data_IF_908112612044
#
_entry.id   IF_908112612044
#
_cell.length_a   1.000
_cell.length_b   1.000
_cell.length_c   1.000
_cell.angle_alpha   90.00
_cell.angle_beta   90.00
_cell.angle_gamma   90.00
#
_symmetry.space_group_name_H-M   'P 1'
#
loop_
_entity.id
_entity.type
_entity.pdbx_description
1 polymer ?
#
# COMPACT_ATOMS: atom_id res chain seq x y z
N UNK A 1 26.12 10.68 -0.16
CA UNK A 1 25.50 9.71 -1.44
C UNK A 1 24.89 8.32 -0.37
N UNK A 2 23.41 8.56 -0.38
CA UNK A 2 22.85 7.46 0.80
C UNK A 2 23.09 6.03 -0.61
N UNK A 3 23.34 5.07 0.22
CA UNK A 3 23.12 4.06 -0.56
C UNK A 3 21.76 3.30 -0.89
N UNK A 4 20.80 3.48 -1.90
CA UNK A 4 19.71 2.68 -1.89
C UNK A 4 19.36 1.73 -2.95
N UNK A 5 18.65 1.03 -2.95
CA UNK A 5 18.27 0.03 -3.87
C UNK A 5 17.09 0.39 -5.21
N UNK A 6 17.40 0.78 -5.76
CA UNK A 6 16.60 1.50 -6.94
C UNK A 6 16.12 0.72 -8.13
N UNK A 7 16.82 -0.64 -8.51
CA UNK A 7 16.55 -1.30 -9.54
C UNK A 7 17.25 -2.75 -9.29
N UNK A 8 16.47 -4.03 -9.31
CA UNK A 8 17.37 -5.51 -8.88
C UNK A 8 17.36 -6.52 -10.23
N UNK A 9 18.31 -6.82 -10.72
CA UNK A 9 18.65 -7.74 -11.59
C UNK A 9 19.03 -9.26 -11.29
N UNK A 10 18.70 -9.75 -9.79
CA UNK A 10 19.14 -11.12 -9.41
C UNK A 10 18.79 -12.10 -10.21
N UNK A 11 19.36 -13.61 -10.63
CA UNK A 11 19.19 -14.38 -10.99
C UNK A 11 18.79 -15.93 -10.25
N UNK A 12 17.82 -15.67 -9.56
CA UNK A 12 18.02 -16.67 -8.67
C UNK A 12 17.24 -18.28 -8.87
N UNK A 13 17.95 -19.16 -8.59
CA UNK A 13 17.97 -20.79 -8.95
C UNK A 13 16.27 -20.59 -9.19
N UNK A 14 15.90 -21.60 -10.16
CA UNK A 14 14.66 -21.61 -10.48
C UNK A 14 13.60 -20.50 -10.84
N UNK A 15 14.55 -19.65 -11.11
CA UNK A 15 13.54 -17.93 -11.48
C UNK A 15 13.40 -18.43 -13.34
N UNK A 16 11.61 -18.35 -12.80
CA UNK A 16 10.66 -18.65 -14.29
C UNK A 16 10.75 -17.06 -14.64
N UNK A 17 10.52 -16.21 -14.20
CA UNK A 17 10.19 -14.37 -14.94
C UNK A 17 10.47 -13.57 -13.69
N UNK A 18 10.70 -12.36 -14.17
CA UNK A 18 11.18 -11.03 -13.07
C UNK A 18 9.47 -10.25 -13.55
N UNK A 19 8.67 -9.41 -13.25
CA UNK A 19 7.97 -8.10 -13.29
C UNK A 19 8.64 -7.08 -12.18
N UNK A 20 8.67 -6.33 -12.74
CA UNK A 20 9.11 -5.10 -12.48
C UNK A 20 8.03 -3.76 -12.22
N UNK A 21 7.54 -3.79 -10.74
CA UNK A 21 6.42 -2.78 -10.64
C UNK A 21 7.24 -1.00 -9.75
N UNK A 22 6.80 0.12 -9.65
CA UNK A 22 7.15 0.93 -9.50
C UNK A 22 7.96 1.21 -8.21
N UNK A 23 7.50 0.38 -7.41
CA UNK A 23 8.36 0.43 -6.09
C UNK A 23 8.88 -0.92 -5.58
N UNK A 24 8.64 -2.35 -6.77
CA UNK A 24 8.56 -3.80 -6.07
C UNK A 24 9.63 -4.13 -7.26
N UNK A 25 10.29 -5.27 -6.92
CA UNK A 25 10.47 -6.11 -7.85
C UNK A 25 9.86 -7.74 -7.57
N UNK A 26 9.46 -8.76 -8.52
CA UNK A 26 8.50 -10.12 -7.77
C UNK A 26 8.99 -10.72 -8.92
N UNK A 27 9.83 -12.12 -8.30
CA UNK A 27 10.60 -12.97 -9.09
C UNK A 27 9.57 -13.83 -8.73
N UNK A 28 9.05 -15.00 -10.44
CA UNK A 28 8.82 -16.07 -9.83
C UNK A 28 9.71 -17.21 -9.94
N UNK A 29 9.87 -17.81 -8.91
CA UNK A 29 10.53 -18.94 -8.57
C UNK A 29 9.74 -20.34 -8.46
N UNK A 30 9.86 -21.11 -10.06
CA UNK A 30 9.27 -22.61 -10.23
C UNK A 30 8.14 -22.50 -10.69
N UNK A 31 7.44 -21.65 -10.43
CA UNK A 31 6.06 -21.48 -10.85
C UNK A 31 5.30 -21.70 -9.55
N UNK A 32 5.92 -21.95 -8.01
CA UNK A 32 5.14 -22.08 -6.85
C UNK A 32 5.40 -21.05 -5.74
N UNK A 33 6.60 -20.20 -5.65
CA UNK A 33 6.52 -19.37 -4.98
C UNK A 33 7.20 -18.05 -5.49
N UNK A 34 6.88 -16.51 -4.59
CA UNK A 34 7.23 -15.37 -4.98
C UNK A 34 8.25 -14.73 -4.30
N UNK A 35 9.30 -14.29 -4.87
CA UNK A 35 10.41 -13.73 -4.01
C UNK A 35 10.11 -12.15 -4.53
N UNK A 36 9.91 -11.39 -3.44
CA UNK A 36 9.21 -9.78 -3.77
C UNK A 36 10.03 -8.63 -2.95
N UNK A 37 11.03 -8.33 -3.64
CA UNK A 37 11.99 -7.02 -3.73
C UNK A 37 11.33 -5.53 -3.20
N UNK A 38 10.97 -5.25 -2.39
CA UNK A 38 10.67 -3.80 -2.01
C UNK A 38 11.96 -3.15 -2.29
N UNK A 39 11.91 -2.00 -2.97
CA UNK A 39 12.87 -0.83 -3.52
C UNK A 39 13.34 -0.04 -2.63
N UNK A 40 13.83 0.83 -2.85
CA UNK A 40 14.17 2.31 -2.13
C UNK A 40 13.20 3.38 -3.17
N UNK A 41 12.69 2.79 -4.71
CA UNK A 41 12.22 3.63 -5.35
C UNK A 41 10.75 4.72 -4.92
N UNK A 42 10.61 6.07 -5.15
CA UNK A 42 9.92 6.91 -4.81
C UNK A 42 8.57 7.28 -6.04
N UNK A 43 7.47 6.78 -5.59
CA UNK A 43 6.54 7.30 -7.04
C UNK A 43 5.63 8.73 -6.45
N UNK A 44 5.10 9.67 -7.21
CA UNK A 44 3.92 10.63 -6.77
C UNK A 44 3.84 11.11 -8.43
N UNK A 45 2.91 11.43 -8.17
CA UNK A 45 2.01 11.49 -9.58
C UNK A 45 1.84 10.96 -11.19
N UNK A 46 2.22 9.49 -10.71
CA UNK A 46 2.45 8.35 -11.41
C UNK A 46 3.88 8.52 -12.38
N UNK A 47 4.60 9.80 -11.56
CA UNK A 47 5.99 9.60 -11.98
C UNK A 47 6.98 8.73 -11.13
N UNK A 48 8.09 8.16 -11.36
CA UNK A 48 9.04 7.52 -10.30
C UNK A 48 10.25 8.51 -10.26
N UNK A 49 10.71 8.86 -9.03
CA UNK A 49 11.43 10.20 -8.97
C UNK A 49 12.62 9.26 -9.04
N UNK A 50 13.88 10.10 -9.25
CA UNK A 50 15.15 9.96 -9.91
C UNK A 50 16.12 9.43 -8.74
N UNK A 51 15.67 9.78 -7.64
CA UNK A 51 16.93 9.35 -6.39
C UNK A 51 15.97 8.33 -5.89
N UNK A 52 16.23 7.27 -4.90
CA UNK A 52 15.88 6.50 -3.90
C UNK A 52 15.70 6.91 -2.50
N UNK A 53 14.74 6.59 -1.79
CA UNK A 53 14.55 7.02 -0.40
C UNK A 53 15.44 6.08 0.58
N UNK A 54 16.45 6.24 0.99
CA UNK A 54 16.87 5.45 2.03
C UNK A 54 16.17 4.82 2.82
N UNK A 55 16.17 3.03 2.92
CA UNK A 55 15.27 2.42 4.14
C UNK A 55 14.21 2.28 3.81
N UNK A 56 13.74 3.08 2.33
CA UNK A 56 12.11 3.12 2.48
C UNK A 56 11.53 1.50 1.90
N UNK A 57 12.54 0.59 1.10
CA UNK A 57 11.71 -0.41 0.73
C UNK A 57 11.87 -1.44 2.09
N UNK A 58 12.60 -1.39 3.19
CA UNK A 58 12.74 -1.88 4.42
C UNK A 58 11.61 -1.38 5.11
N UNK A 59 11.11 -0.20 5.40
CA UNK A 59 10.33 0.25 6.22
C UNK A 59 9.09 -0.06 5.49
N UNK A 60 8.34 -0.21 4.57
CA UNK A 60 7.28 -0.96 3.82
C UNK A 60 7.06 -2.58 3.71
N UNK A 61 8.15 -2.88 3.46
CA UNK A 61 8.27 -4.37 4.06
C UNK A 61 8.08 -5.00 4.81
N UNK A 62 8.86 -4.26 6.42
CA UNK A 62 8.44 -4.58 7.58
C UNK A 62 6.95 -4.10 8.09
N UNK A 63 6.71 -3.29 7.96
CA UNK A 63 5.02 -2.80 8.01
C UNK A 63 4.37 -3.42 7.23
N UNK A 64 4.08 -4.13 5.89
CA UNK A 64 3.31 -4.89 5.22
C UNK A 64 3.53 -6.27 6.27
N UNK A 65 4.38 -7.20 6.05
CA UNK A 65 4.60 -8.26 6.87
C UNK A 65 4.20 -8.40 8.32
N UNK A 66 4.21 -7.39 9.22
CA UNK A 66 3.80 -7.68 10.43
C UNK A 66 2.37 -7.04 10.28
N UNK A 67 1.90 -6.65 9.64
CA UNK A 67 0.40 -6.04 9.52
C UNK A 67 -0.42 -7.51 9.03
N UNK A 68 0.44 -8.38 8.14
CA UNK A 68 0.25 -9.61 7.84
C UNK A 68 -0.42 -10.61 8.94
N UNK A 69 0.84 -10.65 9.20
CA UNK A 69 0.61 -11.60 10.53
C UNK A 69 0.08 -11.04 11.75
N UNK A 70 -0.19 -9.63 11.66
CA UNK A 70 -0.99 -9.43 12.90
C UNK A 70 -2.82 -9.51 12.38
N UNK A 71 -2.94 -10.02 11.43
CA UNK A 71 -4.38 -10.56 10.35
C UNK A 71 -4.57 -11.77 10.18
N UNK A 72 -3.24 -12.64 10.16
CA UNK A 72 -3.35 -13.98 9.91
C UNK A 72 -4.42 -14.99 10.81
N UNK A 73 -4.89 -14.75 11.50
CA UNK A 73 -5.67 -15.57 12.78
C UNK A 73 -7.01 -14.66 11.88
N UNK A 74 -7.54 -13.93 10.95
CA UNK A 74 -8.91 -13.82 10.63
C UNK A 74 -8.61 -14.01 9.04
N UNK A 75 -7.83 -13.89 8.43
CA UNK A 75 -7.39 -13.52 7.09
C UNK A 75 -6.32 -14.28 6.53
N UNK A 76 -6.48 -15.55 5.97
CA UNK A 76 -5.31 -16.02 5.49
C UNK A 76 -4.35 -15.05 4.33
N UNK A 77 -3.08 -15.20 4.17
CA UNK A 77 -2.36 -14.07 3.27
C UNK A 77 -0.70 -15.16 3.02
N UNK A 78 -0.36 -14.70 1.70
CA UNK A 78 0.42 -15.18 1.02
C UNK A 78 1.59 -15.73 1.56
N UNK A 79 2.08 -14.74 2.16
CA UNK A 79 3.59 -14.89 3.47
C UNK A 79 3.94 -16.02 4.19
N UNK A 80 4.91 -16.34 3.45
CA UNK A 80 5.66 -17.89 4.36
C UNK A 80 6.84 -17.40 5.26
N UNK A 81 8.10 -16.31 4.34
CA UNK A 81 9.07 -15.77 4.86
C UNK A 81 9.59 -14.41 4.92
N UNK A 82 10.55 -13.94 5.60
CA UNK A 82 10.85 -12.66 5.13
C UNK A 82 12.61 -12.53 5.43
N UNK A 83 13.89 -13.06 4.22
CA UNK A 83 14.93 -13.36 4.50
C UNK A 83 15.49 -12.49 4.78
N UNK A 84 15.15 -11.06 4.29
CA UNK A 84 15.84 -10.06 4.32
C UNK A 84 14.90 -8.63 4.81
N UNK A 85 15.79 -8.12 5.60
CA UNK A 85 14.29 -6.45 5.65
C UNK A 85 14.00 -5.90 4.36
N UNK A 86 14.32 -5.81 3.36
CA UNK A 86 13.55 -5.47 2.42
C UNK A 86 12.75 -6.61 1.18
N UNK A 87 12.56 -7.90 1.86
CA UNK A 87 12.84 -9.27 0.80
C UNK A 87 11.21 -10.00 1.66
N UNK A 88 9.96 -10.13 1.03
CA UNK A 88 8.99 -10.61 1.59
C UNK A 88 9.13 -12.22 0.58
N UNK A 89 8.44 -13.38 0.76
CA UNK A 89 8.63 -14.84 0.17
C UNK A 89 7.14 -15.16 0.98
N UNK A 90 6.47 -15.81 -0.54
CA UNK A 90 5.07 -16.48 -0.09
C UNK A 90 4.60 -17.28 -1.59
N UNK A 91 3.54 -17.64 -1.53
CA UNK A 91 2.79 -18.50 -2.51
C UNK A 91 2.76 -17.86 -3.83
N UNK A 92 3.18 -18.54 -4.72
CA UNK A 92 2.44 -17.85 -6.05
C UNK A 92 0.69 -17.68 -5.85
N UNK A 93 0.04 -16.65 -6.44
CA UNK A 93 -1.44 -16.99 -6.39
C UNK A 93 -1.52 -16.11 -7.95
N UNK A 94 -2.65 -16.48 -8.14
CA UNK A 94 -3.81 -15.92 -9.45
C UNK A 94 -4.41 -14.70 -8.62
N UNK A 95 -3.58 -13.38 -8.94
CA UNK A 95 -4.39 -12.55 -8.57
C UNK A 95 -6.48 -12.06 -8.85
N UNK A 96 -6.98 -11.63 -8.13
CA UNK A 96 -8.48 -11.10 -8.52
C UNK A 96 -7.89 -10.03 -9.37
N UNK A 97 -8.25 -9.56 -10.07
CA UNK A 97 -8.69 -7.94 -10.94
C UNK A 97 -9.40 -7.13 -10.39
N UNK A 98 -9.29 -6.83 -9.07
CA UNK A 98 -10.21 -6.18 -8.32
C UNK A 98 -9.84 -5.69 -7.05
N UNK A 99 -9.03 -4.46 -6.93
CA UNK A 99 -8.49 -3.71 -5.52
C UNK A 99 -9.95 -3.61 -5.07
N UNK A 100 -9.96 -4.18 -3.60
CA UNK A 100 -10.83 -3.63 -2.45
C UNK A 100 -10.67 -2.65 -1.82
N UNK A 101 -10.63 -1.61 -2.21
CA UNK A 101 -11.17 -0.15 -0.99
C UNK A 101 -12.14 -0.28 -0.44
N UNK A 102 -11.86 -0.14 0.93
CA UNK A 102 -12.90 0.16 2.12
C UNK A 102 -11.96 1.39 2.90
N UNK A 103 -13.45 2.50 3.39
CA UNK A 103 -12.81 3.68 4.00
C UNK A 103 -14.10 3.75 5.01
N UNK A 104 -13.13 4.12 6.02
CA UNK A 104 -13.89 4.61 7.50
C UNK A 104 -14.22 5.75 7.63
N UNK A 105 -13.67 6.99 6.73
CA UNK A 105 -14.05 8.47 6.10
C UNK A 105 -14.25 9.23 5.27
N UNK A 106 -14.85 9.86 4.80
CA UNK A 106 -15.30 11.04 3.68
C UNK A 106 -14.12 11.56 3.42
N UNK A 107 -12.84 10.61 2.81
CA UNK A 107 -11.63 11.62 2.86
C UNK A 107 -10.94 11.03 1.33
N UNK A 108 -9.96 11.76 0.52
CA UNK A 108 -9.74 11.84 -0.70
C UNK A 108 -10.43 11.57 -1.55
N UNK A 109 -10.26 10.51 -2.14
CA UNK A 109 -11.61 10.55 -3.51
C UNK A 109 -12.99 10.39 -3.04
N UNK A 110 -13.39 9.85 -2.14
CA UNK A 110 -14.66 9.80 -1.51
C UNK A 110 -15.52 11.61 -1.84
N UNK A 111 -14.33 11.92 -1.10
CA UNK A 111 -14.54 13.85 -0.62
C UNK A 111 -14.64 14.61 -1.75
N UNK A 112 -13.56 14.23 -2.92
CA UNK A 112 -14.04 14.74 -3.84
C UNK A 112 -14.84 14.54 -5.05
N UNK A 113 -15.40 13.94 -5.22
CA UNK A 113 -17.05 13.20 -5.94
C UNK A 113 -17.81 13.21 -4.83
N UNK A 114 -17.86 13.78 -3.49
CA UNK A 114 -19.26 13.93 -2.82
C UNK A 114 -19.31 15.26 -2.97
N UNK A 115 -18.06 16.38 -3.20
CA UNK A 115 -17.98 18.25 -3.36
C UNK A 115 -18.63 18.38 -4.73
N UNK A 116 -18.57 17.02 -6.14
CA UNK A 116 -18.67 17.48 -7.07
C UNK A 116 -20.59 16.81 -6.97
N UNK A 117 -20.64 17.27 -5.84
CA UNK A 117 -22.40 16.70 -5.64
C UNK A 117 -23.07 14.83 -5.84
N UNK A 118 -22.12 14.18 -6.03
CA UNK A 118 -22.26 12.82 -6.17
C UNK A 118 -22.64 12.33 -4.53
N UNK A 119 -23.37 11.33 -4.46
CA UNK A 119 -23.72 10.72 -3.22
C UNK A 119 -23.77 8.96 -3.70
N UNK A 120 -23.62 8.64 -4.21
CA UNK A 120 -23.21 7.24 -4.49
C UNK A 120 -21.28 6.94 -5.12
N UNK A 121 -21.30 6.10 -4.49
CA UNK A 121 -19.83 6.03 -4.77
C UNK A 121 -19.20 4.60 -5.01
N UNK A 122 -19.55 3.99 -6.15
CA UNK A 122 -19.35 2.68 -6.38
C UNK A 122 -20.55 1.71 -6.38
N UNK A 123 -21.77 1.99 -5.98
CA UNK A 123 -22.97 1.63 -6.37
C UNK A 123 -23.42 1.76 -4.61
N UNK A 124 -22.38 2.73 -3.89
CA UNK A 124 -22.97 2.69 -2.63
C UNK A 124 -23.21 4.04 -1.48
N UNK A 125 -24.27 4.45 -0.91
CA UNK A 125 -24.88 5.64 -0.64
C UNK A 125 -23.65 5.79 0.25
N UNK A 126 -23.13 7.53 0.15
CA UNK A 126 -22.70 8.27 1.05
C UNK A 126 -23.58 9.11 1.65
N UNK A 127 -23.86 9.19 3.02
CA UNK A 127 -25.03 9.87 3.64
C UNK A 127 -24.78 11.38 3.41
N UNK A 128 -25.92 12.12 3.12
CA UNK A 128 -26.60 13.21 3.02
C UNK A 128 -25.76 14.47 4.24
N UNK A 129 -25.05 15.62 4.15
CA UNK A 129 -25.38 16.15 5.42
C UNK A 129 -23.93 16.43 5.33
N UNK A 130 -22.92 15.14 5.09
CA UNK A 130 -21.21 14.90 5.38
C UNK A 130 -20.25 16.02 4.87
N UNK A 131 -19.21 16.02 5.67
CA UNK A 131 -18.21 17.08 5.80
C UNK A 131 -17.17 16.31 5.32
N UNK A 132 -16.14 16.50 4.39
CA UNK A 132 -14.89 15.80 4.13
C UNK A 132 -14.06 15.62 5.36
N UNK A 133 -13.50 14.51 5.79
CA UNK A 133 -13.04 13.45 6.72
C UNK A 133 -14.51 12.83 7.69
N UNK A 134 -15.47 13.38 7.67
CA UNK A 134 -16.50 12.84 8.77
C UNK A 134 -15.86 11.28 8.77
N UNK A 135 -16.27 10.76 9.95
CA UNK A 135 -16.36 9.23 9.55
C UNK A 135 -17.48 8.81 8.98
N UNK A 136 -17.81 7.82 8.27
CA UNK A 136 -18.83 6.83 7.96
C UNK A 136 -19.94 6.29 9.21
N UNK A 137 -20.95 6.35 8.79
CA UNK A 137 -21.70 5.47 9.66
C UNK A 137 -21.40 3.77 10.12
N UNK A 138 -20.63 3.53 9.20
CA UNK A 138 -20.19 2.49 8.70
C UNK A 138 -19.72 2.45 7.17
N UNK A 139 -18.15 1.56 7.73
CA UNK A 139 -17.14 1.83 6.94
C UNK A 139 -17.58 0.93 5.18
N UNK A 140 -17.58 1.78 4.19
CA UNK A 140 -18.10 1.55 2.63
C UNK A 140 -17.17 0.70 1.79
N UNK A 141 -16.78 0.09 0.91
CA UNK A 141 -16.24 -0.70 0.11
C UNK A 141 -16.74 0.08 -1.39
N UNK A 142 -15.66 0.23 -1.97
CA UNK A 142 -15.45 1.07 -2.89
C UNK A 142 -14.41 0.24 -4.07
N UNK A 143 -14.85 -0.51 -4.66
CA UNK A 143 -13.88 -1.08 -5.95
C UNK A 143 -13.24 -0.57 -6.49
N UNK A 144 -11.94 -0.43 -7.42
CA UNK A 144 -11.53 -0.57 -8.63
C UNK A 144 -11.29 -1.52 -9.18
N UNK A 145 -11.63 -1.78 -10.58
CA UNK A 145 -10.72 -2.50 -11.97
C UNK A 145 -9.49 -1.91 -11.71
N UNK A 146 -8.28 -3.27 -11.54
CA UNK A 146 -7.23 -3.24 -12.43
C UNK A 146 -7.14 -3.00 -13.48
N UNK A 147 -6.38 -1.93 -13.68
CA UNK A 147 -6.39 -1.63 -15.45
C UNK A 147 -5.15 -2.49 -15.73
N UNK A 148 -5.25 -2.73 -17.45
CA UNK A 148 -3.82 -2.83 -18.23
C UNK A 148 -2.96 -1.84 -18.45
N UNK A 149 -1.81 -2.56 -18.51
CA UNK A 149 -0.85 -1.05 -18.36
C UNK A 149 -0.77 -0.07 -19.56
N UNK A 150 -1.32 0.91 -18.87
CA UNK A 150 -1.15 2.51 -19.39
C UNK A 150 -2.72 3.42 -19.17
N UNK A 151 -3.77 2.53 -18.28
CA UNK A 151 -5.00 2.71 -18.27
C UNK A 151 -5.07 3.08 -16.93
N UNK A 152 -6.01 4.09 -16.61
CA UNK A 152 -5.81 4.23 -14.93
C UNK A 152 -7.29 3.30 -14.06
N UNK A 153 -7.03 3.01 -13.06
CA UNK A 153 -8.16 1.95 -12.36
C UNK A 153 -9.67 2.82 -12.10
N UNK A 154 -10.28 1.66 -12.40
CA UNK A 154 -11.54 2.62 -12.61
C UNK A 154 -13.03 2.09 -11.32
N UNK A 155 -13.22 2.86 -10.15
CA UNK A 155 -14.59 2.47 -9.76
C UNK A 155 -15.17 1.64 -10.63
N UNK A 156 -15.65 1.09 -9.90
CA UNK A 156 -16.57 -0.37 -9.64
C UNK A 156 -17.47 -0.68 -9.33
N UNK A 157 -19.01 -0.99 -9.15
CA UNK A 157 -19.74 -1.21 -8.17
C UNK A 157 -19.82 -3.07 -8.04
N UNK A 158 -20.10 -3.46 -6.73
CA UNK A 158 -19.86 -4.75 -6.85
C UNK A 158 -21.04 -5.32 -8.51
N UNK A 159 -22.09 -4.82 -8.36
CA UNK A 159 -23.11 -5.04 -9.46
C UNK A 159 -22.54 -5.34 -10.45
N UNK A 160 -21.72 -4.50 -10.95
CA UNK A 160 -20.82 -4.47 -12.11
C UNK A 160 -19.86 -5.65 -12.29
N UNK A 161 -19.23 -5.84 -11.11
CA UNK A 161 -17.80 -6.82 -11.00
C UNK A 161 -18.51 -7.89 -11.27
N UNK A 162 -19.81 -8.36 -10.69
CA UNK A 162 -20.29 -9.53 -10.65
C UNK A 162 -21.11 -10.06 -12.15
N UNK A 163 -21.70 -8.76 -12.77
CA UNK A 163 -22.26 -8.67 -14.43
C UNK A 163 -21.30 -9.01 -15.28
N UNK A 164 -19.89 -8.66 -15.05
CA UNK A 164 -18.86 -8.43 -15.83
C UNK A 164 -18.21 -10.14 -15.88
N UNK A 165 -18.26 -10.44 -14.66
CA UNK A 165 -17.78 -11.51 -14.48
C UNK A 165 -16.03 -11.95 -13.89
N UNK A 166 -15.80 -10.25 -13.03
CA UNK A 166 -14.21 -10.05 -12.57
C UNK A 166 -14.38 -11.07 -11.54
N UNK A 167 -15.13 -11.42 -11.36
CA UNK A 167 -15.14 -12.10 -9.37
C UNK A 167 -16.40 -12.66 -9.55
N UNK A 168 -16.58 -14.27 -9.24
CA UNK A 168 -17.40 -14.84 -9.41
C UNK A 168 -18.78 -14.13 -7.89
N UNK A 169 -19.57 -14.59 -7.59
CA UNK A 169 -20.26 -14.09 -6.26
C UNK A 169 -19.84 -15.05 -5.26
N UNK A 170 -19.49 -16.20 -5.45
CA UNK A 170 -18.90 -17.06 -4.34
C UNK A 170 -18.22 -16.32 -3.60
N UNK A 171 -17.01 -15.82 -4.02
CA UNK A 171 -15.52 -15.37 -4.14
C UNK A 171 -15.76 -13.58 -3.81
N UNK A 172 -17.03 -13.21 -4.45
CA UNK A 172 -16.54 -11.57 -3.89
C UNK A 172 -17.10 -11.73 -2.42
N UNK A 173 -17.68 -12.15 -1.88
CA UNK A 173 -18.40 -12.60 -0.49
C UNK A 173 -17.54 -12.74 0.40
N UNK A 174 -16.71 -13.53 -0.20
CA UNK A 174 -15.17 -14.25 0.63
C UNK A 174 -14.18 -12.55 0.43
N UNK A 175 -13.86 -11.68 -0.68
CA UNK A 175 -12.94 -10.62 -0.64
C UNK A 175 -14.21 -10.05 0.54
N UNK A 176 -15.22 -9.51 0.49
CA UNK A 176 -15.96 -8.44 1.42
C UNK A 176 -15.96 -8.63 2.69
N UNK A 177 -16.33 -10.17 3.23
CA UNK A 177 -15.92 -10.34 4.51
C UNK A 177 -14.28 -10.45 5.08
N UNK A 178 -13.58 -10.36 4.21
CA UNK A 178 -11.97 -10.46 4.37
C UNK A 178 -11.45 -8.87 4.77
N UNK A 179 -11.78 -8.33 3.55
CA UNK A 179 -11.71 -6.38 3.83
C UNK A 179 -12.58 -5.88 4.68
N UNK A 180 -13.56 -6.48 5.41
CA UNK A 180 -14.06 -5.58 6.58
C UNK A 180 -13.06 -6.12 7.93
N UNK A 181 -13.06 -7.69 8.08
CA UNK A 181 -12.44 -8.06 9.38
C UNK A 181 -10.94 -7.30 9.21
N UNK A 182 -9.91 -6.85 8.20
CA UNK A 182 -8.96 -6.47 8.21
C UNK A 182 -8.68 -4.86 8.28
N UNK A 183 -9.86 -4.05 7.72
CA UNK A 183 -10.42 -2.93 7.91
C UNK A 183 -10.34 -2.48 9.87
N UNK A 184 -11.47 -3.86 10.45
CA UNK A 184 -11.53 -3.72 11.81
C UNK A 184 -9.97 -3.78 12.79
N UNK A 185 -9.52 -4.65 12.37
CA UNK A 185 -8.17 -5.10 13.08
C UNK A 185 -7.00 -3.90 12.70
N UNK A 186 -7.29 -3.64 11.51
CA UNK A 186 -6.18 -2.54 11.59
C UNK A 186 -6.58 -1.26 11.99
N UNK A 187 -7.87 -0.62 11.90
CA UNK A 187 -8.68 0.03 13.00
C UNK A 187 -8.33 0.01 14.44
N UNK A 188 -8.43 -0.88 14.99
CA UNK A 188 -8.31 -1.39 16.38
C UNK A 188 -6.25 -1.02 16.67
N UNK A 189 -6.25 -1.27 15.63
CA UNK A 189 -3.91 -1.88 15.63
C UNK A 189 -3.77 0.19 15.65
N UNK A 190 -4.32 0.95 14.57
CA UNK A 190 -4.33 2.11 14.63
C UNK A 190 -5.08 3.00 15.92
N UNK A 191 -5.67 2.65 16.55
CA UNK A 191 -6.42 3.15 17.60
C UNK A 191 -5.14 2.98 18.35
N UNK A 192 -5.04 1.89 18.92
CA UNK A 192 -4.05 1.81 20.10
C UNK A 192 -2.78 2.14 19.89
N UNK A 193 -2.26 3.23 18.52
CA UNK A 193 -1.28 3.97 18.25
C UNK A 193 -1.50 5.38 18.31
N UNK A 194 -2.29 5.98 18.78
CA UNK A 194 -3.14 7.62 18.56
C UNK A 194 -3.64 7.53 17.02
N UNK A 195 -3.45 6.58 16.22
CA UNK A 195 -3.80 6.33 14.85
C UNK A 195 -5.04 6.30 14.52
N UNK A 196 -5.75 7.08 13.25
CA UNK A 196 -6.91 6.42 12.91
C UNK A 196 -6.89 6.59 11.38
N UNK A 197 -7.01 4.90 11.15
CA UNK A 197 -6.99 4.37 9.67
C UNK A 197 -8.34 4.64 9.08
N UNK A 198 -7.69 5.72 7.97
CA UNK A 198 -8.85 6.82 6.89
C UNK A 198 -9.56 5.31 6.30
N UNK A 199 -8.57 5.10 5.16
CA UNK A 199 -9.25 3.82 4.17
C UNK A 199 -7.93 3.34 4.01
N UNK A 200 -8.05 2.37 3.26
CA UNK A 200 -6.74 1.41 2.76
C UNK A 200 -7.38 0.12 1.81
N UNK A 201 -6.53 -0.12 0.97
CA UNK A 201 -6.69 -1.15 -0.54
C UNK A 201 -5.83 -2.57 -0.09
N UNK A 202 -7.43 -3.35 -0.36
CA UNK A 202 -6.61 -4.58 -0.15
C UNK A 202 -6.64 -5.61 -1.55
N UNK A 203 -5.51 -6.13 -1.92
CA UNK A 203 -5.33 -6.88 -3.01
C UNK A 203 -5.26 -8.20 -2.55
N UNK A 204 -6.43 -9.32 -3.29
CA UNK A 204 -6.41 -10.54 -3.29
C UNK A 204 -5.78 -12.03 -4.20
N UNK A 205 -5.47 -12.94 -3.96
CA UNK A 205 -5.34 -13.67 -4.98
C UNK A 205 -5.99 -15.19 -4.51
N UNK A 206 -6.12 -15.90 -5.69
CA UNK A 206 -6.15 -17.58 -5.28
C UNK A 206 -4.73 -18.26 -5.37
N UNK A 207 -4.32 -19.25 -4.17
CA UNK A 207 -3.32 -20.39 -4.42
C UNK A 207 -3.90 -21.09 -5.40
N UNK A 208 -2.49 -22.03 -5.75
CA UNK A 208 -2.96 -22.95 -6.20
C UNK A 208 -4.34 -24.16 -6.15
N UNK A 209 -4.29 -24.11 -5.06
CA UNK A 209 -5.28 -24.95 -4.19
C UNK A 209 -6.57 -24.65 -4.08
N UNK A 210 -6.66 -23.61 -4.74
CA UNK A 210 -7.97 -22.66 -4.98
C UNK A 210 -8.79 -21.27 -3.45
N UNK A 211 -7.18 -21.70 -2.59
CA UNK A 211 -8.18 -20.80 -1.60
C UNK A 211 -7.50 -19.26 -1.75
N UNK A 212 -8.74 -18.50 -1.64
CA UNK A 212 -8.68 -16.47 -1.34
C UNK A 212 -7.81 -16.64 -0.50
N UNK A 213 -6.51 -15.69 -0.38
CA UNK A 213 -5.40 -15.37 0.70
C UNK A 213 -5.50 -13.59 0.13
N UNK A 214 -4.82 -13.24 1.25
CA UNK A 214 -4.40 -11.76 1.19
C UNK A 214 -3.05 -11.66 0.56
N UNK A 215 -2.99 -10.82 -0.61
CA UNK A 215 -1.70 -10.57 -1.39
C UNK A 215 -1.18 -9.21 -0.95
N UNK A 216 0.08 -8.49 -1.32
CA UNK A 216 0.47 -7.52 -1.92
C UNK A 216 0.72 -6.67 -0.78
N UNK A 217 0.80 -5.74 -0.66
CA UNK A 217 1.09 -4.72 0.97
C UNK A 217 -0.17 -4.26 1.62
N UNK A 218 -0.14 -4.05 3.52
CA UNK A 218 -1.57 -3.77 3.83
C UNK A 218 -0.91 -2.62 4.50
N UNK A 219 -1.84 -1.78 5.12
CA UNK A 219 -1.76 -1.38 6.00
C UNK A 219 -0.74 -0.24 6.24
N UNK A 220 0.31 -0.37 4.76
CA UNK A 220 1.41 0.96 5.10
C UNK A 220 0.80 2.27 4.25
N UNK A 221 1.72 3.09 4.86
CA UNK A 221 1.74 4.69 4.04
C UNK A 221 1.11 4.92 2.56
N UNK A 222 1.48 3.88 1.86
CA UNK A 222 1.67 3.54 0.30
C UNK A 222 -0.03 2.62 0.49
N UNK A 223 -0.62 2.20 0.55
CA UNK A 223 -1.75 1.19 0.62
C UNK A 223 -2.58 1.93 1.25
N UNK A 224 -2.52 3.13 2.00
CA UNK A 224 -3.77 3.64 3.32
C UNK A 224 -2.94 4.81 3.69
N UNK A 225 -4.76 5.41 4.02
CA UNK A 225 -4.28 6.76 4.67
C UNK A 225 -4.43 6.69 6.19
N UNK A 226 -3.54 7.35 7.19
CA UNK A 226 -3.82 7.48 8.55
C UNK A 226 -4.12 9.05 8.89
N UNK A 227 -4.65 9.43 9.81
CA UNK A 227 -4.27 10.70 10.27
C UNK A 227 -4.11 10.18 11.74
N UNK A 228 -3.65 11.19 12.58
CA UNK A 228 -3.31 11.16 13.78
C UNK A 228 -4.58 11.57 14.56
N UNK A 229 -4.87 11.03 15.55
CA UNK A 229 -6.41 10.96 16.32
C UNK A 229 -5.62 12.29 17.31
N UNK A 230 -5.01 12.61 18.04
CA UNK A 230 -5.12 14.19 18.48
C UNK A 230 -5.36 14.90 18.20
N UNK A 231 -6.04 15.54 18.56
CA UNK A 231 -6.91 17.15 17.61
C UNK A 231 -7.16 16.99 16.33
N UNK A 232 -8.23 15.71 16.35
CA UNK A 232 -8.76 15.10 15.24
C UNK A 232 -10.13 16.30 15.06
N UNK A 233 -11.15 15.66 15.95
CA UNK A 233 -12.40 16.43 16.08
C UNK A 233 -12.21 17.76 16.17
N UNK A 234 -10.83 18.36 16.87
CA UNK A 234 -10.88 19.90 17.10
C UNK A 234 -11.00 20.53 15.56
N UNK A 235 -9.71 19.78 14.98
CA UNK A 235 -9.65 20.03 13.48
C UNK A 235 -10.86 20.05 12.81
N UNK A 236 -11.50 19.14 12.81
CA UNK A 236 -12.72 18.76 11.99
C UNK A 236 -13.87 19.72 12.24
N UNK A 237 -14.07 20.44 13.72
CA UNK A 237 -15.16 21.19 13.85
C UNK A 237 -14.84 22.50 13.51
N UNK A 238 -13.64 22.94 13.65
CA UNK A 238 -13.05 24.15 12.91
C UNK A 238 -13.29 24.29 11.43
N UNK A 239 -13.40 23.22 10.56
CA UNK A 239 -12.66 22.82 9.44
C UNK A 239 -11.59 22.72 8.51
N UNK A 240 -10.58 22.57 9.91
CA UNK A 240 -9.18 22.94 9.12
C UNK A 240 -8.75 21.58 8.24
N UNK A 241 -7.77 21.35 7.49
CA UNK A 241 -7.17 20.07 7.03
C UNK A 241 -6.36 19.33 8.37
N UNK A 242 -7.01 17.97 8.24
CA UNK A 242 -6.41 16.92 9.08
C UNK A 242 -4.96 16.65 9.23
N UNK A 243 -4.34 16.70 9.96
CA UNK A 243 -3.08 16.05 10.47
C UNK A 243 -2.61 14.30 9.94
N UNK A 244 -2.13 14.35 8.64
CA UNK A 244 -2.06 12.83 7.86
C UNK A 244 -0.78 12.59 8.11
N UNK A 245 -0.51 10.72 8.37
CA UNK A 245 0.55 10.09 8.45
C UNK A 245 0.78 9.29 6.83
N UNK A 246 1.21 9.97 5.71
CA UNK A 246 0.76 9.18 4.57
C UNK A 246 1.95 10.44 3.84
N UNK A 247 2.30 10.04 2.71
CA UNK A 247 3.45 10.18 1.75
C UNK A 247 3.05 11.53 1.19
N UNK A 248 1.44 12.55 1.52
CA UNK A 248 1.64 13.86 1.27
C UNK A 248 2.04 14.91 1.28
N UNK A 249 3.44 14.66 2.20
CA UNK A 249 4.34 15.47 2.62
C UNK A 249 5.41 15.48 1.00
N UNK A 250 5.39 14.23 0.47
CA UNK A 250 6.22 14.50 -0.73
C UNK A 250 5.18 14.93 -1.73
N UNK A 251 4.43 14.93 -1.97
CA UNK A 251 3.12 15.79 -2.99
C UNK A 251 3.31 16.99 -2.77
N UNK A 252 3.05 17.35 -1.32
CA UNK A 252 2.90 18.94 -1.36
C UNK A 252 4.10 19.34 -1.38
N UNK A 253 5.77 18.96 -1.20
CA UNK A 253 6.78 19.76 -1.59
C UNK A 253 6.68 19.75 -3.15
N UNK A 254 6.57 18.57 -3.97
CA UNK A 254 6.42 18.38 -5.34
C UNK A 254 5.72 19.62 -5.84
N UNK A 255 4.35 19.92 -4.99
CA UNK A 255 3.42 20.76 -5.42
C UNK A 255 4.24 22.51 -5.17
N UNK A 256 5.04 22.61 -4.35
CA UNK A 256 5.39 23.92 -4.08
C UNK A 256 6.89 23.79 -4.84
N UNK A 257 7.06 22.87 -5.72
CA UNK A 257 8.31 23.38 -6.93
C UNK A 257 7.78 22.99 -7.83
N UNK A 258 6.68 23.42 -8.12
CA UNK A 258 5.96 23.21 -9.96
C UNK A 258 5.95 22.01 -10.23
N UNK A 259 5.38 20.97 -9.49
CA UNK A 259 5.66 19.99 -10.19
C UNK A 259 4.60 19.08 -9.61
N UNK A 260 4.00 18.52 -10.78
CA UNK A 260 2.58 17.62 -10.77
C UNK A 260 2.76 16.44 -11.62
N UNK A 261 3.45 16.08 -12.31
CA UNK A 261 3.65 15.06 -13.11
C UNK A 261 2.87 15.63 -14.97
N UNK A 262 2.61 17.01 -14.84
CA UNK A 262 1.87 17.69 -15.93
C UNK A 262 3.01 17.51 -17.24
N UNK A 263 2.52 17.24 -18.57
CA UNK A 263 3.05 17.52 -19.81
C UNK A 263 3.73 18.86 -19.80
N UNK A 264 5.52 18.59 -19.72
CA UNK A 264 6.33 19.82 -19.68
C UNK A 264 7.03 19.86 -18.73
N UNK A 265 6.00 19.28 -17.56
CA UNK A 265 7.28 19.28 -16.19
C UNK A 265 7.95 18.61 -15.86
N UNK A 266 9.40 19.15 -15.25
CA UNK A 266 10.43 18.13 -14.80
C UNK A 266 10.43 18.04 -13.23
N UNK A 267 10.52 16.76 -13.15
CA UNK A 267 11.16 16.37 -11.72
C UNK A 267 12.03 17.51 -10.79
N UNK A 268 11.37 18.01 -9.54
CA UNK A 268 13.03 18.96 -9.23
C UNK A 268 14.01 17.86 -8.37
N UNK A 269 15.07 19.07 -8.30
CA UNK A 269 15.86 18.42 -7.98
C UNK A 269 15.65 18.36 -6.10
N UNK A 270 15.86 16.83 -6.09
CA UNK A 270 16.22 16.16 -4.85
C UNK A 270 17.15 16.10 -4.19
N UNK A 271 17.80 17.00 -3.39
CA UNK A 271 18.87 17.45 -2.57
C UNK A 271 19.10 15.99 -1.63
N UNK A 272 20.55 15.77 -1.54
CA UNK A 272 20.59 14.76 -0.55
C UNK A 272 20.17 15.02 1.00
N UNK A 273 19.97 16.00 1.76
CA UNK A 273 19.24 16.92 2.76
C UNK A 273 17.82 16.27 2.33
N UNK A 274 17.51 16.95 1.88
CA UNK A 274 15.53 16.57 1.34
C UNK A 274 15.56 14.89 1.55
N UNK A 275 16.28 14.38 0.44
CA UNK A 275 16.07 12.49 0.66
C UNK A 275 16.22 12.45 2.20
N UNK A 276 17.16 13.10 3.21
CA UNK A 276 17.01 12.28 4.44
C UNK A 276 15.84 12.95 5.14
N UNK A 277 15.72 13.96 5.07
CA UNK A 277 14.19 14.51 5.53
C UNK A 277 12.89 13.43 5.07
N UNK A 278 12.81 13.01 4.03
CA UNK A 278 11.99 11.95 3.70
C UNK A 278 12.32 10.77 4.13
N UNK A 279 13.38 10.02 4.51
CA UNK A 279 13.73 8.83 4.57
C UNK A 279 13.58 8.85 6.32
N UNK A 280 13.55 10.07 6.63
CA UNK A 280 13.41 10.05 8.78
C UNK A 280 11.88 10.55 9.01
N UNK A 281 11.12 10.81 7.41
CA UNK A 281 9.58 10.76 7.78
C UNK A 281 9.35 9.20 7.86
N UNK A 282 9.90 8.24 6.92
CA UNK A 282 9.01 7.41 6.74
C UNK A 282 9.57 6.39 7.98
N UNK A 283 10.69 6.75 8.23
CA UNK A 283 11.02 6.17 9.90
C UNK A 283 9.81 6.50 10.68
N UNK A 284 9.38 7.88 11.15
CA UNK A 284 8.23 8.07 11.60
C UNK A 284 7.54 7.39 11.59
N UNK A 285 6.73 7.47 10.40
CA UNK A 285 6.05 6.75 10.32
C UNK A 285 5.88 5.55 10.58
N UNK A 286 6.62 4.52 10.15
CA UNK A 286 6.76 3.41 10.69
C UNK A 286 6.76 2.80 11.84
N UNK A 287 7.22 4.19 13.23
CA UNK A 287 8.05 3.86 14.66
C UNK A 287 6.33 4.07 14.71
N UNK A 288 5.67 5.18 14.30
CA UNK A 288 4.28 5.29 14.40
C UNK A 288 3.20 4.24 14.12
N UNK A 289 3.40 3.35 13.27
CA UNK A 289 2.34 2.43 12.89
C UNK A 289 2.27 1.22 13.89
N UNK A 290 3.40 1.03 13.84
CA UNK A 290 3.49 -0.50 14.35
C UNK A 290 4.00 -0.57 15.86
N UNK A 291 4.66 0.81 16.07
CA UNK A 291 4.61 1.01 18.32
C UNK A 291 6.02 0.81 18.17
N UNK A 292 6.93 0.37 17.49
CA UNK A 292 8.37 -0.15 17.48
C UNK A 292 9.22 0.91 17.07
N UNK A 293 10.69 1.38 17.65
CA UNK A 293 11.95 1.91 17.34
C UNK A 293 12.12 1.63 15.49
N UNK A 294 12.33 1.57 14.80
CA UNK A 294 13.25 1.52 13.38
C UNK A 294 14.37 1.15 13.40
N UNK A 295 14.81 -0.29 13.42
CA UNK A 295 16.04 -0.62 13.23
C UNK A 295 16.83 0.17 11.94
N UNK A 296 17.98 0.64 11.82
CA UNK A 296 18.05 0.63 10.28
C UNK A 296 19.05 -0.40 9.87
N UNK A 297 19.10 -1.29 8.86
CA UNK A 297 19.78 -2.46 8.15
C UNK A 297 20.95 -1.93 7.62
N UNK A 298 22.19 -2.61 7.28
CA UNK A 298 23.11 -2.31 6.70
C UNK A 298 23.08 -2.20 5.23
N UNK A 299 23.31 -1.16 4.90
CA UNK A 299 23.28 -0.41 3.61
C UNK A 299 24.57 -0.15 2.76
N UNK A 300 25.69 -1.05 3.38
CA UNK A 300 26.83 -0.57 2.20
C UNK A 300 26.82 -1.62 1.08
N UNK A 301 26.28 -2.75 1.23
CA UNK A 301 26.56 -4.10 0.04
C UNK A 301 24.97 -4.38 -0.17
N UNK A 302 23.97 -3.71 -0.05
CA UNK A 302 22.20 -3.82 -0.30
C UNK A 302 21.94 -5.04 -1.43
N UNK A 303 22.72 -4.83 -2.41
CA UNK A 303 22.21 -6.29 -3.56
C UNK A 303 22.65 -7.52 -2.96
N UNK A 304 24.49 -7.52 -2.78
CA UNK A 304 24.35 -9.17 -2.19
C UNK A 304 23.88 -9.37 -0.70
N UNK A 305 23.79 -8.63 0.17
CA UNK A 305 23.12 -8.76 1.04
C UNK A 305 22.12 -9.29 0.92
N UNK A 306 20.79 -8.93 -0.32
CA UNK A 306 19.76 -9.84 -0.47
C UNK A 306 19.85 -10.65 -0.78
N UNK A 307 21.02 -11.19 -2.52
CA UNK A 307 20.89 -12.19 -2.97
C UNK A 307 22.01 -12.72 -2.36
N UNK A 308 22.39 -12.78 -1.04
CA UNK A 308 22.75 -13.95 -0.07
C UNK A 308 22.02 -14.47 0.57
N UNK A 309 21.26 -13.49 1.62
CA UNK A 309 19.87 -13.77 2.02
C UNK A 309 19.10 -14.59 1.32
N UNK A 310 18.27 -14.60 0.15
CA UNK A 310 17.75 -15.37 -0.59
C UNK A 310 18.04 -16.20 -1.14
N UNK A 311 19.49 -16.20 -1.72
CA UNK A 311 20.02 -18.17 -1.89
C UNK A 311 20.27 -18.54 -0.69
N UNK A 312 20.54 -18.08 0.11
CA UNK A 312 20.11 -19.51 0.92
C UNK A 312 18.64 -19.70 1.85
N UNK A 313 17.93 -18.67 1.89
CA UNK A 313 16.72 -19.38 1.71
C UNK A 313 15.97 -20.56 0.60
N UNK A 314 16.22 -20.34 -0.42
CA UNK A 314 16.27 -21.03 -1.48
C UNK A 314 16.91 -22.41 -1.12
N UNK A 315 18.09 -22.83 -0.90
CA UNK A 315 18.69 -23.63 -0.66
C UNK A 315 18.50 -24.78 0.18
N UNK A 316 16.77 -24.30 0.97
CA UNK A 316 16.27 -25.54 2.20
C UNK A 316 15.12 -26.23 1.21
#
# INVERSE_FOLDING_TARGET
MSNTIIDTNFNFPGQKSLYKGKVRAVYNINDEELVMVATDRLSAFDVVMPKGIPYKGQILNQIATKMMAATEDLVPNWLTATPDPNVAVGHLCEPFKVEMVIRGYMSGHAAREYKLGKRMLCGVPMPEGMKENDAFPEPIITPATKAEMGDHDEDISREDILKRGIVSEEDYIVLEDYTRKLFQRGSEIAASRGLILVDTKYEFGKTKDGKIVLIDEIHTPDSSRYFYADGYQERQDRGEAQKQLSKEFVRQWLISNDFQGLEGQTVPFMSDEYIETVSERYIELYENITGETFVKADVSNIQERIESNVLEYLKK
#
